data_IF_836674443799
#
_entry.id   IF_836674443799
#
_cell.length_a   1.000
_cell.length_b   1.000
_cell.length_c   1.000
_cell.angle_alpha   90.00
_cell.angle_beta   90.00
_cell.angle_gamma   90.00
#
_symmetry.space_group_name_H-M   'P 1'
#
loop_
_entity.id
_entity.type
_entity.pdbx_description
1 polymer ?
#
# COMPACT_ATOMS: atom_id res chain seq x y z
N UNK A 1 -16.30 49.05 -62.57
CA UNK A 1 -16.81 47.17 -62.65
C UNK A 1 -15.85 46.81 -61.09
N UNK A 2 -16.85 46.71 -60.22
CA UNK A 2 -16.43 45.99 -58.96
C UNK A 2 -15.78 45.10 -58.63
N UNK A 3 -14.52 44.59 -58.14
CA UNK A 3 -14.71 43.24 -58.07
C UNK A 3 -14.30 43.18 -56.70
N UNK A 4 -15.08 42.29 -55.82
CA UNK A 4 -14.99 41.91 -54.65
C UNK A 4 -14.32 41.12 -54.18
N UNK A 5 -12.91 41.49 -53.09
CA UNK A 5 -12.38 40.18 -52.74
C UNK A 5 -12.86 39.70 -51.53
N UNK A 6 -13.31 38.65 -51.74
CA UNK A 6 -13.63 37.20 -50.43
C UNK A 6 -12.42 37.30 -49.50
N UNK A 7 -12.22 37.85 -48.58
CA UNK A 7 -11.20 37.13 -47.64
C UNK A 7 -11.87 36.44 -46.89
N UNK A 8 -11.02 35.05 -46.58
CA UNK A 8 -11.63 33.98 -46.17
C UNK A 8 -10.63 33.44 -45.27
N UNK A 9 -11.21 34.21 -43.86
CA UNK A 9 -10.93 33.58 -42.65
C UNK A 9 -10.92 31.99 -42.32
N UNK A 10 -9.38 31.56 -42.48
CA UNK A 10 -8.80 30.71 -42.08
C UNK A 10 -8.87 30.82 -39.89
N UNK A 11 -9.93 29.55 -39.67
CA UNK A 11 -9.60 29.33 -38.33
C UNK A 11 -8.54 28.50 -37.58
N UNK A 12 -7.76 29.10 -37.79
CA UNK A 12 -7.02 27.62 -36.94
C UNK A 12 -7.53 27.21 -35.81
N UNK A 13 -7.79 25.86 -35.54
CA UNK A 13 -8.08 25.78 -34.13
C UNK A 13 -6.93 24.76 -33.34
N UNK A 14 -6.27 25.42 -32.67
CA UNK A 14 -4.92 25.06 -31.68
C UNK A 14 -5.70 24.39 -30.47
N UNK A 15 -5.35 22.45 -31.07
CA UNK A 15 -5.95 21.68 -30.40
C UNK A 15 -4.70 21.76 -29.15
N UNK A 16 -5.01 22.25 -27.53
CA UNK A 16 -3.94 22.19 -26.90
C UNK A 16 -4.11 20.75 -26.24
N UNK A 17 -3.10 19.77 -26.62
CA UNK A 17 -3.23 18.64 -26.28
C UNK A 17 -2.55 18.36 -24.91
N UNK A 18 -3.32 18.47 -23.90
CA UNK A 18 -2.65 18.69 -22.25
C UNK A 18 -2.51 17.19 -21.96
N UNK A 19 -0.93 17.05 -22.40
CA UNK A 19 -0.44 15.62 -21.81
C UNK A 19 -0.59 15.33 -20.34
N UNK A 20 -1.75 15.14 -19.76
CA UNK A 20 -1.28 14.26 -18.87
C UNK A 20 -0.54 13.31 -18.05
N UNK A 21 1.02 14.01 -17.22
CA UNK A 21 1.52 12.43 -16.84
C UNK A 21 1.19 12.17 -15.76
N UNK A 22 0.64 11.16 -15.67
CA UNK A 22 0.17 10.12 -14.43
C UNK A 22 1.74 9.62 -13.83
N UNK A 23 1.82 10.56 -13.04
CA UNK A 23 3.30 9.78 -12.03
C UNK A 23 2.91 8.63 -11.39
N UNK A 24 3.89 7.98 -12.11
CA UNK A 24 3.70 6.73 -10.80
C UNK A 24 4.65 7.25 -9.30
N UNK A 25 3.92 7.48 -8.95
CA UNK A 25 4.26 7.94 -7.64
C UNK A 25 3.76 6.98 -6.49
N UNK A 26 3.63 5.90 -5.62
CA UNK A 26 2.63 5.64 -4.34
C UNK A 26 1.90 6.40 -3.76
N UNK A 27 0.56 6.75 -4.05
CA UNK A 27 0.26 7.44 -3.95
C UNK A 27 -0.55 7.10 -2.59
N UNK A 28 -0.43 8.33 -1.19
CA UNK A 28 -1.19 8.18 -0.05
C UNK A 28 -2.64 7.00 -0.40
N UNK A 29 -2.85 5.77 0.44
CA UNK A 29 -3.92 4.86 0.30
C UNK A 29 -3.99 3.93 -1.10
N UNK A 30 -2.96 3.72 -1.10
CA UNK A 30 -3.21 2.60 -2.41
C UNK A 30 -3.32 1.57 -1.63
N UNK A 31 -3.04 0.78 -0.54
CA UNK A 31 -3.68 -0.19 -0.19
C UNK A 31 -5.21 -0.07 0.90
N UNK A 32 -6.11 -0.86 0.32
CA UNK A 32 -7.06 -0.10 0.75
C UNK A 32 -7.18 -0.29 2.40
N UNK A 33 -7.64 -0.03 4.00
CA UNK A 33 -7.62 -0.56 5.44
C UNK A 33 -8.75 -0.39 5.53
N UNK A 34 -9.73 -1.10 5.92
CA UNK A 34 -10.91 -0.62 6.41
C UNK A 34 -11.03 -1.26 8.10
N UNK A 35 -12.32 -1.16 8.68
CA UNK A 35 -12.37 -2.19 9.96
C UNK A 35 -12.25 -3.68 9.71
N UNK A 36 -12.15 -4.13 8.61
CA UNK A 36 -12.18 -5.68 9.00
C UNK A 36 -11.12 -5.88 8.24
N UNK A 37 -10.06 -4.75 7.75
CA UNK A 37 -8.16 -5.39 7.32
C UNK A 37 -7.92 -5.25 8.97
N UNK A 38 -7.06 -6.16 8.54
CA UNK A 38 -5.64 -6.38 9.92
C UNK A 38 -4.31 -5.89 9.58
N UNK A 39 -4.12 -5.53 10.08
CA UNK A 39 -2.32 -4.54 10.06
C UNK A 39 -1.61 -5.52 10.57
N UNK A 40 -0.59 -6.61 10.09
CA UNK A 40 0.60 -6.95 10.64
C UNK A 40 1.58 -5.97 10.85
N UNK A 41 2.42 -5.66 11.75
CA UNK A 41 3.47 -6.14 12.38
C UNK A 41 4.79 -7.20 12.73
N UNK A 42 5.32 -7.63 11.53
CA UNK A 42 5.79 -8.85 11.62
C UNK A 42 7.79 -8.66 12.34
N UNK A 43 8.08 -7.39 12.79
CA UNK A 43 9.08 -7.25 13.43
C UNK A 43 9.26 -7.75 14.60
N UNK A 44 10.35 -7.28 15.68
CA UNK A 44 10.37 -7.81 16.66
C UNK A 44 9.55 -6.81 17.83
N UNK A 45 9.31 -7.22 18.98
CA UNK A 45 8.35 -6.70 20.01
C UNK A 45 9.05 -5.19 20.32
N UNK A 46 10.24 -5.08 20.32
CA UNK A 46 11.41 -3.92 19.95
C UNK A 46 11.25 -2.83 19.37
N UNK A 47 11.66 -3.46 18.03
CA UNK A 47 10.95 -2.59 16.83
C UNK A 47 9.59 -1.97 17.24
N UNK A 48 8.58 -2.96 17.10
CA UNK A 48 7.21 -2.17 17.29
C UNK A 48 7.13 -1.05 18.10
N UNK A 49 7.73 -1.26 19.75
CA UNK A 49 7.76 -0.41 20.71
C UNK A 49 8.16 0.96 20.52
N UNK A 50 9.29 0.86 19.17
CA UNK A 50 9.98 2.43 18.77
C UNK A 50 8.78 3.13 18.18
N UNK A 51 7.78 2.98 17.20
CA UNK A 51 6.80 3.32 16.57
C UNK A 51 6.29 1.95 15.67
N UNK A 52 5.25 2.36 15.42
CA UNK A 52 4.24 1.41 14.37
C UNK A 52 3.01 1.98 13.70
N UNK A 53 2.70 1.39 12.60
CA UNK A 53 1.20 1.86 12.14
C UNK A 53 0.13 1.50 13.43
N UNK A 54 -0.89 2.92 13.20
CA UNK A 54 -2.06 2.84 14.10
C UNK A 54 -2.64 1.51 13.81
N UNK A 55 -3.27 1.06 15.37
CA UNK A 55 -3.97 -0.58 14.76
C UNK A 55 -3.01 -1.69 14.84
N UNK A 56 -1.78 -1.30 14.29
CA UNK A 56 -0.88 -2.76 13.72
C UNK A 56 -1.00 -3.84 15.15
N UNK A 57 -0.90 -5.43 14.91
CA UNK A 57 -0.67 -6.35 15.80
C UNK A 57 0.70 -6.68 15.17
N UNK A 58 1.55 -6.46 16.39
CA UNK A 58 2.89 -6.93 16.65
C UNK A 58 2.56 -9.22 16.57
N UNK A 59 3.15 -9.49 15.25
CA UNK A 59 3.55 -10.89 15.03
C UNK A 59 4.94 -11.12 15.02
N UNK A 60 5.77 -11.37 15.98
CA UNK A 60 7.14 -11.61 15.44
C UNK A 60 7.47 -12.65 14.79
N UNK A 61 8.00 -12.78 13.28
CA UNK A 61 8.18 -13.63 12.17
C UNK A 61 9.24 -14.31 12.70
N UNK A 62 10.05 -14.04 13.98
CA UNK A 62 11.37 -14.37 13.95
C UNK A 62 11.27 -15.33 14.98
N UNK A 63 10.24 -14.94 15.56
CA UNK A 63 9.37 -15.95 17.55
C UNK A 63 9.24 -17.20 16.59
N UNK A 64 9.82 -17.77 18.01
CA UNK A 64 9.69 -19.64 18.07
C UNK A 64 7.80 -19.73 17.72
N UNK A 65 7.28 -18.86 17.97
CA UNK A 65 5.61 -19.07 18.39
C UNK A 65 4.79 -18.82 17.24
N UNK A 66 5.59 -18.10 16.07
CA UNK A 66 4.98 -16.92 15.04
C UNK A 66 3.62 -18.41 14.40
N UNK A 67 3.81 -19.54 14.18
CA UNK A 67 3.27 -19.94 13.52
C UNK A 67 1.61 -20.20 14.61
N UNK A 68 2.11 -20.81 15.68
CA UNK A 68 1.11 -21.56 16.67
C UNK A 68 0.22 -19.70 16.88
N UNK A 69 0.71 -18.77 17.15
CA UNK A 69 -0.02 -17.45 16.97
C UNK A 69 -1.01 -17.14 15.96
N UNK A 70 -0.15 -17.35 14.71
CA UNK A 70 -0.58 -17.23 13.78
C UNK A 70 -2.06 -18.12 13.33
N UNK A 71 -1.96 -19.06 13.88
CA UNK A 71 -3.23 -19.93 13.81
C UNK A 71 -4.38 -19.16 14.62
N UNK A 72 -3.63 -18.66 15.18
CA UNK A 72 -5.33 -17.85 16.11
C UNK A 72 -5.67 -16.90 15.64
N UNK A 73 -5.08 -16.35 14.24
CA UNK A 73 -5.49 -15.35 13.66
C UNK A 73 -6.84 -16.16 12.88
N UNK A 74 -7.54 -15.08 12.04
CA UNK A 74 -8.81 -15.06 10.69
C UNK A 74 -8.30 -15.48 9.58
N UNK A 75 -7.96 -16.68 9.01
CA UNK A 75 -7.34 -16.88 7.68
C UNK A 75 -8.18 -16.66 6.74
N UNK A 76 -9.56 -16.16 6.78
CA UNK A 76 -10.41 -15.94 5.42
C UNK A 76 -10.07 -13.62 5.84
N UNK A 77 -10.00 -13.04 6.90
CA UNK A 77 -9.29 -11.84 6.47
C UNK A 77 -8.82 -11.41 6.17
N UNK A 78 -8.46 -9.70 5.64
CA UNK A 78 -7.51 -9.14 4.80
C UNK A 78 -6.97 -8.71 5.58
N UNK A 79 -5.24 -9.41 5.47
CA UNK A 79 -4.20 -8.88 5.76
C UNK A 79 -3.29 -7.97 5.24
N UNK A 80 -2.80 -6.66 6.26
CA UNK A 80 -1.63 -5.81 5.60
C UNK A 80 -0.64 -6.35 6.39
N UNK A 81 0.83 -6.90 5.50
CA UNK A 81 1.53 -6.94 6.37
C UNK A 81 2.98 -6.25 6.22
N UNK A 82 3.47 -5.81 7.15
CA UNK A 82 5.02 -5.15 7.10
C UNK A 82 5.97 -5.25 8.12
N UNK A 83 7.01 -4.98 7.59
CA UNK A 83 8.51 -4.56 8.44
C UNK A 83 9.49 -3.70 8.56
N UNK A 84 10.64 -3.90 8.60
CA UNK A 84 11.52 -3.17 8.23
C UNK A 84 11.93 -2.60 6.56
N UNK A 85 12.15 -3.53 6.12
CA UNK A 85 12.25 -3.56 4.47
C UNK A 85 11.60 -4.03 3.95
N UNK A 86 10.81 -5.14 4.20
CA UNK A 86 9.62 -6.20 3.14
C UNK A 86 10.37 -7.40 3.45
N UNK A 87 11.43 -7.77 3.37
CA UNK A 87 12.26 -9.34 3.62
C UNK A 87 11.42 -9.88 4.64
N UNK A 88 11.71 -9.78 5.61
CA UNK A 88 10.86 -10.01 7.09
C UNK A 88 9.10 -10.80 6.56
N UNK A 89 8.57 -9.41 5.79
CA UNK A 89 6.75 -9.51 5.91
C UNK A 89 6.92 -10.40 3.92
N UNK A 90 7.41 -11.06 3.63
CA UNK A 90 7.85 -11.35 2.22
C UNK A 90 8.00 -13.11 3.03
N UNK A 91 8.37 -13.30 4.29
CA UNK A 91 8.76 -14.53 4.68
C UNK A 91 7.74 -14.84 5.67
N UNK A 92 6.99 -13.62 6.27
CA UNK A 92 5.89 -14.01 7.00
C UNK A 92 4.78 -14.13 6.03
N UNK A 93 4.28 -13.56 4.83
CA UNK A 93 3.43 -13.92 3.61
C UNK A 93 3.68 -15.42 3.42
N UNK A 94 4.69 -15.89 3.22
CA UNK A 94 4.68 -17.34 2.66
C UNK A 94 4.24 -18.59 3.79
N UNK A 95 4.75 -18.17 4.98
CA UNK A 95 4.16 -19.24 6.37
C UNK A 95 2.55 -18.43 6.34
N UNK A 96 2.30 -17.37 6.11
CA UNK A 96 0.81 -17.69 6.64
C UNK A 96 0.30 -18.31 5.63
N UNK A 97 0.88 -17.86 4.14
CA UNK A 97 -0.01 -18.67 2.70
C UNK A 97 -0.17 -19.97 3.16
N UNK A 98 0.84 -21.30 4.11
CA UNK A 98 1.06 -22.45 4.33
C UNK A 98 0.35 -22.80 5.24
N UNK A 99 -0.34 -21.88 6.34
CA UNK A 99 -1.09 -21.75 7.28
C UNK A 99 -2.52 -21.70 6.79
N UNK A 100 -2.88 -21.43 5.63
CA UNK A 100 -4.47 -21.37 4.89
C UNK A 100 -4.92 -19.99 4.79
N UNK A 101 -3.98 -18.67 5.06
CA UNK A 101 -3.95 -17.38 4.77
C UNK A 101 -4.21 -16.91 3.34
N UNK A 102 -5.01 -16.41 2.53
CA UNK A 102 -5.01 -16.02 0.92
C UNK A 102 -5.34 -14.62 0.71
N UNK A 103 -5.36 -13.84 1.54
CA UNK A 103 -5.26 -12.62 1.30
C UNK A 103 -4.43 -11.50 2.25
N UNK A 104 -3.33 -11.37 1.39
CA UNK A 104 -1.85 -11.05 2.19
C UNK A 104 -1.86 -10.03 1.34
N UNK A 105 -0.88 -9.00 1.37
CA UNK A 105 -0.13 -7.69 1.01
C UNK A 105 1.14 -7.20 1.35
N UNK A 106 2.14 -7.49 1.02
CA UNK A 106 3.79 -7.18 1.50
C UNK A 106 3.51 -5.41 1.38
N UNK A 107 3.47 -4.63 2.06
CA UNK A 107 3.21 -3.15 2.30
C UNK A 107 4.85 -2.73 2.75
N UNK A 108 5.68 -3.74 3.10
CA UNK A 108 7.39 -3.17 2.71
C UNK A 108 7.74 -2.39 4.14
N UNK A 109 8.29 -1.66 4.42
CA UNK A 109 9.21 -0.58 5.25
C UNK A 109 8.04 -0.23 6.03
N UNK A 110 8.13 0.20 7.40
CA UNK A 110 7.50 0.97 8.22
C UNK A 110 6.60 2.32 7.61
N UNK A 111 7.93 2.78 6.94
CA UNK A 111 7.52 3.99 5.90
C UNK A 111 6.82 3.93 4.68
N UNK A 112 6.80 2.95 4.06
CA UNK A 112 6.48 2.29 2.88
C UNK A 112 4.44 2.34 3.23
N UNK A 113 4.43 1.22 4.20
CA UNK A 113 3.17 1.22 4.77
C UNK A 113 2.70 2.21 5.11
N UNK A 114 2.79 3.04 6.21
CA UNK A 114 2.00 4.50 6.55
C UNK A 114 1.55 4.93 5.15
N UNK A 115 2.70 5.38 4.58
CA UNK A 115 2.29 5.76 2.80
C UNK A 115 0.83 5.37 2.30
N UNK A 116 1.20 3.69 2.09
CA UNK A 116 0.03 2.87 1.30
C UNK A 116 -0.90 3.08 1.88
N UNK A 117 -1.03 2.67 2.95
CA UNK A 117 -2.31 2.57 3.67
C UNK A 117 -2.73 4.17 4.65
N UNK A 118 -2.07 5.23 4.16
CA UNK A 118 -2.65 6.44 4.93
C UNK A 118 -2.74 6.26 6.81
N UNK A 119 -2.16 5.06 7.22
CA UNK A 119 -2.34 5.03 9.15
C UNK A 119 -0.90 6.05 9.45
N UNK A 120 -1.10 6.43 10.50
CA UNK A 120 0.05 7.32 11.23
C UNK A 120 0.97 5.92 11.65
N UNK A 121 2.23 6.37 11.76
CA UNK A 121 2.76 5.99 12.59
C UNK A 121 2.80 6.51 14.61
N UNK A 122 2.64 5.45 15.04
CA UNK A 122 2.40 5.96 16.76
C UNK A 122 3.71 4.58 17.25
N UNK A 123 3.56 5.13 18.63
CA UNK A 123 4.39 4.56 19.74
C UNK A 123 3.80 3.97 20.61
#
# INVERSE_FOLDING_TARGET
>A
VTRRGRFAAALAVAVSLTLAVAGCAPQAGSIPVDETTVVLDVRTPGEFAEGHLDGAVNLDVQAADFDARAAELDPDADYVVYCRSGNRAGTAITRLTDLGFDSLVNAGSLSAASTATGLPVVD
#
